data_IF_040958338916
#
_entry.id   IF_040958338916
#
_cell.length_a   1.000
_cell.length_b   1.000
_cell.length_c   1.000
_cell.angle_alpha   90.00
_cell.angle_beta   90.00
_cell.angle_gamma   90.00
#
_symmetry.space_group_name_H-M   'P 1'
#
loop_
_entity.id
_entity.type
_entity.pdbx_description
1 polymer ?
#
# COMPACT_ATOMS: atom_id res chain seq x y z
N UNK A 1 -12.94 -5.13 -18.97
CA UNK A 1 -11.99 -5.27 -19.60
C UNK A 1 -10.85 -6.23 -19.05
N UNK A 2 -9.76 -6.88 -19.18
CA UNK A 2 -8.95 -7.24 -18.03
C UNK A 2 -6.97 -6.98 -18.88
N UNK A 3 -6.71 -6.14 -18.39
CA UNK A 3 -5.64 -5.77 -18.98
C UNK A 3 -4.17 -6.08 -17.42
N UNK A 4 -3.07 -5.91 -17.76
CA UNK A 4 -2.06 -5.92 -16.89
C UNK A 4 -1.58 -4.67 -16.85
N UNK A 5 -1.31 -3.89 -15.67
CA UNK A 5 -0.79 -2.84 -15.52
C UNK A 5 0.55 -2.67 -14.89
N UNK A 6 1.76 -2.14 -15.74
CA UNK A 6 3.06 -2.17 -15.63
C UNK A 6 3.69 -0.81 -15.27
N UNK A 7 4.46 -0.78 -13.80
CA UNK A 7 4.68 0.77 -13.89
C UNK A 7 6.05 0.66 -13.10
N UNK A 8 6.74 1.58 -13.61
CA UNK A 8 8.55 1.84 -12.91
C UNK A 8 8.71 3.61 -12.54
N UNK A 9 8.62 3.63 -11.19
CA UNK A 9 9.47 4.64 -10.68
C UNK A 9 10.34 4.61 -9.62
N UNK A 10 10.79 5.75 -10.25
CA UNK A 10 12.48 5.34 -9.45
C UNK A 10 12.40 6.90 -7.98
N UNK A 11 11.98 6.25 -6.95
CA UNK A 11 12.67 7.11 -5.53
C UNK A 11 13.33 7.72 -4.82
N UNK A 12 14.04 9.17 -4.61
CA UNK A 12 15.14 9.41 -3.68
C UNK A 12 14.48 8.84 -2.27
N UNK A 13 14.16 7.58 -1.78
CA UNK A 13 13.90 6.52 -0.36
C UNK A 13 15.00 5.49 -0.49
N UNK A 14 14.78 5.06 0.53
CA UNK A 14 15.53 4.03 1.01
C UNK A 14 14.33 2.90 0.74
N UNK A 15 15.06 1.20 0.39
CA UNK A 15 13.79 0.74 0.34
C UNK A 15 13.34 0.68 1.37
N UNK A 16 13.22 0.64 3.21
CA UNK A 16 12.81 0.18 3.65
C UNK A 16 11.31 1.38 4.00
N UNK A 17 11.91 2.75 3.85
CA UNK A 17 10.80 3.57 3.57
C UNK A 17 10.04 3.36 2.63
N UNK A 18 10.19 2.94 1.68
CA UNK A 18 8.87 2.64 0.58
C UNK A 18 8.03 1.88 0.95
N UNK A 19 8.90 0.57 1.41
CA UNK A 19 8.26 -0.76 1.75
C UNK A 19 6.81 -0.22 2.95
N UNK A 20 7.79 0.45 3.90
CA UNK A 20 7.02 1.25 5.33
C UNK A 20 5.60 1.79 4.81
N UNK A 21 6.16 2.54 3.53
CA UNK A 21 4.94 3.85 3.37
C UNK A 21 3.67 2.73 2.62
N UNK A 22 4.01 1.86 2.21
CA UNK A 22 2.94 0.71 1.27
C UNK A 22 2.41 -0.04 2.40
N UNK A 23 2.96 -0.18 3.07
CA UNK A 23 2.61 -1.81 4.31
C UNK A 23 2.00 -0.75 5.91
N UNK A 24 2.23 0.36 6.29
CA UNK A 24 1.86 1.24 7.25
C UNK A 24 0.75 2.11 6.61
N UNK A 25 -0.29 1.63 7.25
CA UNK A 25 -1.72 1.81 7.57
C UNK A 25 -1.32 3.70 7.48
N UNK A 26 -0.49 3.96 8.69
CA UNK A 26 -0.57 5.83 9.23
C UNK A 26 0.34 6.20 7.93
N UNK A 27 2.02 5.96 7.76
CA UNK A 27 2.21 6.77 6.62
C UNK A 27 1.65 6.53 5.37
N UNK A 28 0.98 5.59 4.94
CA UNK A 28 -0.12 5.33 3.75
C UNK A 28 -0.85 6.22 3.41
N UNK A 29 -1.82 6.90 4.76
CA UNK A 29 -2.78 7.62 5.00
C UNK A 29 -2.00 9.21 4.99
N UNK A 30 -0.71 9.69 5.37
CA UNK A 30 -0.17 10.74 5.60
C UNK A 30 0.36 10.92 4.03
N UNK A 31 0.53 10.19 3.56
CA UNK A 31 1.05 10.80 1.49
C UNK A 31 0.47 10.22 0.95
N UNK A 32 -1.14 9.89 1.14
CA UNK A 32 -2.09 9.68 -0.33
C UNK A 32 -3.29 10.61 0.27
N UNK A 33 -3.16 11.22 1.41
CA UNK A 33 -4.13 12.26 2.34
C UNK A 33 -5.87 11.51 2.23
N UNK A 34 -5.97 10.23 2.18
CA UNK A 34 -6.97 9.66 2.60
C UNK A 34 -6.92 8.36 3.45
N UNK A 35 -7.79 7.90 4.28
CA UNK A 35 -8.09 6.45 5.60
C UNK A 35 -7.77 5.68 5.12
N UNK A 36 -6.79 4.81 5.39
CA UNK A 36 -5.96 3.26 5.34
C UNK A 36 -6.39 2.34 6.68
N UNK A 37 -6.59 1.19 6.05
CA UNK A 37 -6.42 0.65 7.48
C UNK A 37 -5.58 -0.52 6.72
N UNK A 38 -4.35 -0.80 7.35
CA UNK A 38 -3.46 -2.20 6.66
C UNK A 38 -3.19 -2.93 7.90
N UNK A 39 -3.11 -4.26 7.59
CA UNK A 39 -2.98 -5.82 8.34
C UNK A 39 -1.60 -6.11 7.93
N UNK A 40 -0.78 -5.65 8.86
CA UNK A 40 1.01 -5.79 8.96
C UNK A 40 1.41 -7.27 8.62
N UNK A 41 0.85 -8.82 8.49
CA UNK A 41 0.48 -10.15 9.12
C UNK A 41 0.65 -10.54 7.02
N UNK A 42 1.30 -11.50 7.05
CA UNK A 42 1.29 -12.56 5.96
C UNK A 42 -0.18 -12.92 5.64
N UNK A 43 -1.03 -12.34 4.57
CA UNK A 43 -2.37 -13.01 4.54
C UNK A 43 -3.53 -11.74 4.95
N UNK A 44 -3.07 -11.11 5.87
CA UNK A 44 -3.65 -9.73 5.84
C UNK A 44 -4.49 -8.64 5.42
N UNK A 45 -5.32 -8.61 5.74
CA UNK A 45 -6.81 -7.68 4.84
C UNK A 45 -6.16 -6.03 4.94
N UNK A 46 -6.22 -5.53 3.74
CA UNK A 46 -6.10 -3.77 3.84
C UNK A 46 -7.36 -3.35 2.97
N UNK A 47 -7.04 -1.82 3.07
CA UNK A 47 -8.79 -1.13 3.09
C UNK A 47 -7.90 0.35 2.87
N UNK A 48 -7.85 0.83 1.43
CA UNK A 48 -7.11 2.45 1.24
C UNK A 48 -8.43 3.05 0.63
N UNK A 49 -7.77 4.32 0.82
CA UNK A 49 -8.39 5.32 -0.36
C UNK A 49 -9.98 5.24 0.70
N UNK A 50 -10.10 4.99 1.61
CA UNK A 50 -11.41 5.29 2.56
C UNK A 50 -12.41 4.23 1.72
N UNK A 51 -11.55 2.86 1.61
CA UNK A 51 -12.96 1.74 1.08
C UNK A 51 -12.56 1.94 -0.32
N UNK A 52 -12.48 2.40 -0.88
CA UNK A 52 -12.23 2.45 -2.19
C UNK A 52 -11.07 1.02 -3.24
N UNK A 53 -10.42 0.70 -2.36
CA UNK A 53 -9.17 -0.19 -2.68
C UNK A 53 -8.95 -1.58 -1.68
N UNK A 54 -9.22 -2.45 -2.01
CA UNK A 54 -8.81 -3.39 -0.58
C UNK A 54 -8.40 -4.47 -1.39
N UNK A 55 -7.86 -5.46 -0.92
CA UNK A 55 -6.95 -6.73 -0.97
C UNK A 55 -6.02 -7.24 0.19
N UNK A 56 -5.21 -8.15 0.23
CA UNK A 56 -4.66 -8.96 0.95
C UNK A 56 -3.31 -7.93 0.80
N UNK A 57 -2.14 -8.14 1.74
CA UNK A 57 -1.19 -8.47 1.55
C UNK A 57 -0.75 -10.31 1.74
N UNK A 58 -0.09 -10.73 0.38
CA UNK A 58 0.36 -11.74 0.21
C UNK A 58 1.55 -12.78 1.07
N UNK A 59 2.53 -11.65 1.14
CA UNK A 59 3.74 -11.82 2.13
C UNK A 59 3.96 -10.15 2.39
N UNK A 60 4.78 -10.64 3.34
CA UNK A 60 5.73 -9.19 4.27
C UNK A 60 7.02 -9.21 5.03
#
# INVERSE_FOLDING_TARGET
MTGSIHQEVLFDASAAQTYEALTDAARFAAFTGAPAEISGEPGGAFSCFGGMISGRNIEL
#
